data_IF_276982222142
#
_entry.id   IF_276982222142
#
_cell.length_a   1.000
_cell.length_b   1.000
_cell.length_c   1.000
_cell.angle_alpha   90.00
_cell.angle_beta   90.00
_cell.angle_gamma   90.00
#
_symmetry.space_group_name_H-M   'P 1'
#
loop_
_entity.id
_entity.type
_entity.pdbx_description
1 polymer ?
#
# COMPACT_ATOMS: atom_id res chain seq x y z
N UNK A 1 12.26 21.05 22.49
CA UNK A 1 13.72 21.46 21.95
C UNK A 1 13.19 20.23 20.81
N UNK A 2 12.97 21.04 19.59
CA UNK A 2 12.30 20.74 18.62
C UNK A 2 13.60 20.06 17.79
N UNK A 3 14.32 18.45 17.88
CA UNK A 3 15.42 18.52 16.88
C UNK A 3 14.97 18.05 15.50
N UNK A 4 15.25 19.13 14.76
CA UNK A 4 14.91 18.61 13.36
C UNK A 4 15.69 17.71 12.79
N UNK A 5 15.11 16.69 12.23
CA UNK A 5 15.51 15.13 11.79
C UNK A 5 15.74 15.92 10.32
N UNK A 6 17.04 16.57 10.43
CA UNK A 6 17.68 16.79 9.18
C UNK A 6 18.76 15.17 8.59
N UNK A 7 17.69 14.20 7.96
CA UNK A 7 18.26 12.92 7.46
C UNK A 7 18.56 13.10 5.76
N UNK A 8 19.91 13.71 5.53
CA UNK A 8 20.86 13.43 4.45
C UNK A 8 20.46 13.66 3.09
N UNK A 9 20.68 14.50 2.46
CA UNK A 9 20.92 14.23 0.66
C UNK A 9 21.95 12.95 0.43
N UNK A 10 21.09 12.73 -0.23
CA UNK A 10 21.80 11.09 -1.31
C UNK A 10 22.88 11.70 -2.10
N UNK A 11 23.88 11.75 -1.50
CA UNK A 11 25.33 12.02 -1.64
C UNK A 11 26.11 10.94 -1.88
N UNK A 12 26.09 10.62 -3.36
CA UNK A 12 26.81 9.77 -4.43
C UNK A 12 27.57 10.87 -5.29
N UNK A 13 28.33 10.18 -6.05
CA UNK A 13 29.41 10.77 -6.41
C UNK A 13 28.48 10.82 -8.12
N UNK A 14 27.71 12.47 -8.55
CA UNK A 14 26.75 12.47 -9.39
C UNK A 14 27.70 12.63 -10.81
N UNK A 15 26.78 11.80 -11.92
CA UNK A 15 27.34 12.26 -13.59
C UNK A 15 27.98 13.34 -13.78
N UNK A 16 29.23 14.02 -14.55
CA UNK A 16 29.75 14.80 -15.10
C UNK A 16 29.12 15.70 -16.10
N UNK A 17 28.25 14.55 -16.36
CA UNK A 17 26.75 15.46 -17.67
C UNK A 17 26.26 16.42 -17.18
N UNK A 18 26.02 17.32 -18.01
CA UNK A 18 25.10 18.42 -17.81
C UNK A 18 23.30 18.18 -18.56
N UNK A 19 22.52 18.42 -18.07
CA UNK A 19 21.26 18.30 -18.20
C UNK A 19 20.33 19.08 -18.05
N UNK A 20 19.66 19.87 -19.49
CA UNK A 20 18.84 20.35 -19.61
C UNK A 20 18.98 21.93 -19.73
N UNK A 21 18.43 23.33 -19.95
CA UNK A 21 18.67 24.23 -20.03
C UNK A 21 19.05 25.28 -18.85
N UNK A 22 19.47 24.61 -17.34
CA UNK A 22 19.69 24.96 -16.41
C UNK A 22 21.19 24.53 -15.97
N UNK A 23 22.06 24.17 -16.87
CA UNK A 23 22.87 23.16 -16.70
C UNK A 23 23.74 22.49 -15.52
N UNK A 24 21.99 21.85 -15.13
CA UNK A 24 21.90 21.08 -13.86
C UNK A 24 22.85 19.56 -14.23
N UNK A 25 23.73 19.57 -13.15
CA UNK A 25 24.19 18.09 -13.23
C UNK A 25 23.11 16.84 -13.14
N UNK A 26 23.39 15.67 -14.50
CA UNK A 26 22.93 14.42 -14.19
C UNK A 26 22.67 13.93 -12.88
N UNK A 27 21.67 13.38 -12.19
CA UNK A 27 21.35 12.63 -11.16
C UNK A 27 22.20 11.25 -11.15
N UNK A 28 22.26 10.55 -12.43
CA UNK A 28 22.95 8.90 -12.30
C UNK A 28 24.49 9.42 -11.51
N UNK A 29 24.63 8.00 -10.85
CA UNK A 29 25.56 7.56 -10.23
C UNK A 29 26.61 7.36 -11.29
N UNK A 30 28.08 7.97 -10.84
CA UNK A 30 29.86 7.58 -11.74
C UNK A 30 29.34 6.15 -11.47
N UNK A 31 29.89 5.51 -12.61
CA UNK A 31 30.99 4.15 -12.86
C UNK A 31 31.92 3.89 -12.69
N UNK A 32 32.51 3.29 -11.58
CA UNK A 32 33.85 3.02 -11.58
C UNK A 32 34.76 3.33 -13.00
N UNK A 33 35.67 4.21 -13.28
CA UNK A 33 36.95 4.23 -13.61
C UNK A 33 36.38 5.08 -14.37
N UNK A 34 35.41 6.05 -15.01
CA UNK A 34 34.15 7.07 -15.60
C UNK A 34 34.21 8.21 -14.41
N UNK A 35 33.65 8.94 -15.66
CA UNK A 35 32.83 10.18 -14.61
C UNK A 35 31.65 10.44 -15.48
N UNK A 36 30.88 9.38 -15.83
CA UNK A 36 30.09 9.42 -16.53
C UNK A 36 28.76 8.77 -15.93
N UNK A 37 27.68 8.55 -15.39
CA UNK A 37 26.43 7.05 -15.52
C UNK A 37 26.75 6.43 -16.81
N UNK A 38 25.76 5.26 -16.33
CA UNK A 38 25.44 4.25 -17.46
C UNK A 38 24.69 4.97 -18.70
N UNK A 39 23.57 5.61 -18.56
CA UNK A 39 23.05 6.73 -19.60
C UNK A 39 23.51 7.49 -20.35
N UNK A 40 24.64 7.69 -19.68
CA UNK A 40 25.74 8.77 -20.56
C UNK A 40 26.99 8.07 -21.20
N UNK A 41 27.18 6.81 -20.72
CA UNK A 41 28.31 5.91 -21.76
C UNK A 41 28.09 6.02 -23.18
N UNK A 42 28.72 6.20 -24.12
CA UNK A 42 28.93 5.60 -25.23
C UNK A 42 28.77 4.19 -25.58
N UNK A 43 28.47 3.86 -27.04
CA UNK A 43 28.14 2.73 -27.16
C UNK A 43 29.16 1.24 -27.33
N UNK A 44 30.60 2.11 -27.07
CA UNK A 44 31.74 0.86 -26.77
C UNK A 44 31.68 0.60 -25.33
N UNK A 45 31.98 1.74 -24.76
CA UNK A 45 31.92 2.05 -23.11
C UNK A 45 30.85 1.15 -22.65
N UNK A 46 29.48 1.54 -23.03
CA UNK A 46 28.24 0.41 -22.57
C UNK A 46 27.96 -0.70 -22.65
N UNK A 47 29.14 -1.54 -24.08
CA UNK A 47 29.26 -2.66 -24.75
C UNK A 47 30.01 -3.41 -23.36
N UNK A 48 31.37 -2.75 -23.31
CA UNK A 48 32.45 -3.20 -22.44
C UNK A 48 31.62 -3.58 -20.89
N UNK A 49 31.20 -2.38 -20.51
CA UNK A 49 30.14 -2.45 -19.18
C UNK A 49 29.24 -3.98 -19.00
N UNK A 50 28.66 -4.32 -20.12
CA UNK A 50 27.71 -5.41 -20.82
C UNK A 50 28.19 -6.24 -20.03
N UNK A 51 29.03 -6.50 -20.89
CA UNK A 51 30.33 -7.87 -20.63
C UNK A 51 30.31 -8.27 -19.63
N UNK A 52 30.79 -7.48 -18.89
CA UNK A 52 31.70 -7.42 -17.65
C UNK A 52 30.13 -8.26 -16.40
N UNK A 53 28.91 -7.69 -17.06
CA UNK A 53 28.27 -8.41 -16.04
C UNK A 53 27.86 -9.97 -15.91
N UNK A 54 27.27 -10.53 -14.93
CA UNK A 54 26.55 -11.64 -15.33
C UNK A 54 25.66 -12.20 -14.29
N UNK A 55 24.50 -13.50 -14.54
CA UNK A 55 23.39 -14.00 -13.59
C UNK A 55 24.27 -13.45 -12.35
N UNK A 56 23.56 -12.67 -10.86
CA UNK A 56 24.05 -12.86 -9.77
C UNK A 56 24.82 -11.50 -9.62
N UNK A 57 25.33 -10.52 -10.48
CA UNK A 57 26.48 -9.60 -10.28
C UNK A 57 25.69 -8.62 -9.70
N UNK A 58 26.31 -7.33 -9.10
CA UNK A 58 25.48 -6.51 -8.60
C UNK A 58 25.68 -4.84 -9.28
N UNK A 59 24.37 -4.51 -9.36
CA UNK A 59 24.11 -3.09 -10.03
C UNK A 59 24.09 -2.01 -8.98
N UNK A 60 24.47 -0.72 -9.25
CA UNK A 60 24.30 0.51 -9.15
C UNK A 60 24.62 1.09 -9.89
N UNK A 61 22.68 1.61 -10.54
CA UNK A 61 22.29 2.72 -11.29
C UNK A 61 21.23 3.87 -10.53
N UNK A 62 22.26 4.54 -8.98
CA UNK A 62 20.90 5.26 -8.59
C UNK A 62 21.48 6.57 -9.12
N UNK A 63 20.12 7.42 -9.02
CA UNK A 63 19.58 8.81 -10.14
C UNK A 63 19.41 8.66 -11.29
N UNK A 64 20.34 7.32 -12.20
CA UNK A 64 20.43 7.33 -13.65
C UNK A 64 19.00 7.07 -14.22
N UNK A 65 18.77 7.72 -15.35
CA UNK A 65 17.79 7.49 -16.49
C UNK A 65 17.79 6.69 -16.99
N UNK A 66 17.07 5.96 -17.24
CA UNK A 66 17.07 4.22 -17.80
C UNK A 66 15.21 4.05 -19.14
N UNK A 67 15.72 4.34 -20.41
CA UNK A 67 14.90 4.18 -21.30
C UNK A 67 14.39 2.25 -21.66
N UNK A 68 14.07 2.28 -21.73
CA UNK A 68 13.48 0.54 -22.56
C UNK A 68 14.66 -0.20 -22.72
N UNK A 69 14.88 0.68 -23.93
CA UNK A 69 16.14 -0.40 -24.48
C UNK A 69 17.56 -0.48 -23.66
N UNK A 70 18.12 0.17 -22.86
CA UNK A 70 19.29 0.30 -22.01
C UNK A 70 18.60 -0.89 -20.81
N UNK A 71 17.29 -0.72 -20.53
CA UNK A 71 17.08 -1.61 -19.44
C UNK A 71 16.91 -3.47 -20.13
N UNK A 72 16.25 -3.23 -21.00
CA UNK A 72 16.07 -4.73 -21.82
C UNK A 72 17.70 -5.25 -21.65
N UNK A 73 18.99 -4.54 -22.14
CA UNK A 73 20.20 -4.98 -22.67
C UNK A 73 20.46 -4.98 -20.90
N UNK A 74 20.53 -4.19 -20.04
CA UNK A 74 21.26 -4.98 -18.77
C UNK A 74 20.42 -6.41 -18.02
N UNK A 75 19.05 -6.38 -18.54
CA UNK A 75 18.03 -7.42 -17.84
C UNK A 75 18.96 -8.44 -18.36
N UNK A 76 18.84 -8.31 -20.03
CA UNK A 76 19.62 -9.59 -20.79
C UNK A 76 21.00 -10.18 -20.57
N UNK A 77 22.07 -9.20 -19.88
CA UNK A 77 23.49 -9.27 -19.35
C UNK A 77 23.29 -10.16 -18.16
N UNK A 78 22.34 -10.05 -17.26
CA UNK A 78 21.65 -10.84 -16.45
C UNK A 78 20.79 -11.85 -16.21
N UNK A 79 20.60 -12.52 -17.54
CA UNK A 79 19.72 -13.89 -17.53
C UNK A 79 20.62 -14.65 -18.26
N UNK A 80 21.16 -16.05 -17.44
CA UNK A 80 21.47 -16.99 -17.37
C UNK A 80 21.76 -17.70 -19.12
N UNK A 81 22.28 -17.55 -19.65
CA UNK A 81 22.84 -18.18 -21.28
C UNK A 81 22.38 -20.16 -20.91
N UNK A 82 21.32 -20.48 -21.45
CA UNK A 82 21.05 -21.75 -21.22
C UNK A 82 19.53 -22.74 -21.05
N UNK A 83 18.88 -21.96 -21.26
CA UNK A 83 17.45 -21.92 -21.02
C UNK A 83 16.79 -21.15 -21.27
N UNK A 84 15.64 -21.06 -22.65
CA UNK A 84 14.74 -19.81 -22.87
C UNK A 84 13.60 -19.63 -21.37
N UNK A 85 13.62 -20.52 -20.65
CA UNK A 85 13.24 -20.05 -19.23
C UNK A 85 13.90 -19.45 -18.50
N UNK A 86 15.36 -18.90 -18.46
CA UNK A 86 15.97 -18.16 -17.79
C UNK A 86 15.72 -17.10 -17.37
N UNK A 87 15.57 -16.70 -16.52
CA UNK A 87 15.42 -15.11 -16.00
C UNK A 87 16.32 -14.59 -15.38
N UNK A 88 16.19 -13.10 -15.72
CA UNK A 88 17.24 -12.05 -15.09
C UNK A 88 17.86 -12.25 -13.38
N UNK A 89 18.97 -12.31 -13.14
CA UNK A 89 19.28 -12.67 -11.86
C UNK A 89 20.26 -11.34 -11.68
N UNK A 90 19.80 -10.81 -11.08
CA UNK A 90 20.51 -9.49 -10.18
C UNK A 90 20.95 -10.16 -8.40
N UNK A 91 21.98 -9.32 -8.15
CA UNK A 91 22.84 -9.26 -6.71
C UNK A 91 21.89 -8.58 -5.99
N UNK A 92 22.83 -7.61 -5.26
CA UNK A 92 22.50 -6.24 -4.89
C UNK A 92 22.37 -5.36 -5.90
N UNK A 93 20.82 -4.83 -5.97
CA UNK A 93 20.53 -3.68 -7.28
C UNK A 93 19.82 -2.86 -6.88
N UNK A 94 20.76 -1.43 -7.07
CA UNK A 94 20.49 0.23 -6.39
C UNK A 94 19.71 0.94 -7.32
N UNK A 95 18.39 0.78 -7.57
CA UNK A 95 18.08 1.80 -8.49
C UNK A 95 17.74 3.05 -7.71
N UNK A 96 17.90 3.48 -6.52
CA UNK A 96 17.55 4.49 -5.68
C UNK A 96 17.27 5.81 -6.55
N UNK A 97 16.24 6.13 -6.63
CA UNK A 97 16.45 8.12 -7.40
C UNK A 97 16.54 7.66 -8.77
N UNK A 98 16.44 6.32 -9.44
CA UNK A 98 16.39 6.20 -10.60
C UNK A 98 15.08 6.51 -11.51
N UNK A 99 15.12 7.00 -12.44
CA UNK A 99 14.11 7.31 -13.66
C UNK A 99 13.85 6.15 -15.07
N UNK A 100 12.68 5.51 -14.92
CA UNK A 100 12.16 4.96 -15.47
C UNK A 100 11.39 5.51 -16.92
N UNK A 101 12.12 6.18 -18.35
CA UNK A 101 10.94 6.44 -18.83
C UNK A 101 10.07 6.22 -20.28
N UNK A 102 10.21 4.66 -20.08
CA UNK A 102 9.81 4.00 -20.66
C UNK A 102 8.95 2.63 -20.14
N UNK A 103 8.34 1.72 -20.38
CA UNK A 103 7.59 0.52 -20.08
C UNK A 103 9.24 -0.15 -19.34
N UNK A 104 9.08 -0.25 -17.65
CA UNK A 104 10.08 -1.30 -17.48
C UNK A 104 9.81 -2.81 -16.72
N UNK A 105 10.40 -3.46 -17.75
CA UNK A 105 9.72 -4.85 -17.61
C UNK A 105 10.87 -5.86 -16.22
N UNK A 106 10.72 -6.26 -15.49
CA UNK A 106 11.62 -6.88 -14.12
C UNK A 106 10.65 -8.20 -14.27
N UNK A 107 9.69 -8.39 -15.41
CA UNK A 107 8.83 -9.53 -14.85
C UNK A 107 9.72 -10.84 -14.98
N UNK A 108 9.19 -11.70 -13.47
CA UNK A 108 10.08 -12.62 -13.31
C UNK A 108 11.47 -12.79 -12.79
N UNK A 109 12.24 -11.37 -12.70
CA UNK A 109 13.50 -11.14 -12.00
C UNK A 109 13.80 -11.99 -11.29
N UNK A 110 14.74 -12.29 -10.69
CA UNK A 110 15.22 -12.65 -9.14
C UNK A 110 16.17 -11.94 -8.62
N UNK A 111 15.93 -10.74 -7.48
CA UNK A 111 16.40 -10.03 -6.73
C UNK A 111 17.39 -11.03 -5.79
N UNK A 112 18.95 -11.47 -5.66
CA UNK A 112 19.39 -12.54 -5.22
C UNK A 112 19.45 -11.96 -3.65
N UNK A 113 20.23 -10.27 -3.87
CA UNK A 113 20.31 -9.53 -2.72
C UNK A 113 19.24 -8.44 -2.67
N UNK A 114 19.87 -7.58 -2.23
CA UNK A 114 18.94 -6.59 -1.54
C UNK A 114 18.67 -5.78 -2.65
N UNK A 115 17.35 -5.14 -2.70
CA UNK A 115 16.91 -4.23 -4.01
C UNK A 115 16.22 -3.11 -3.52
N UNK A 116 16.57 -1.96 -4.20
CA UNK A 116 16.20 -0.51 -3.82
C UNK A 116 15.76 -0.04 -4.89
N UNK A 117 14.53 0.34 -4.77
CA UNK A 117 13.69 1.38 -5.73
C UNK A 117 13.11 2.68 -5.00
N UNK A 118 14.04 2.98 -3.98
CA UNK A 118 13.75 4.02 -3.14
C UNK A 118 13.08 5.30 -3.99
N UNK A 119 12.67 5.89 -3.92
CA UNK A 119 12.56 7.43 -5.09
C UNK A 119 12.28 6.91 -6.40
N UNK A 120 12.12 5.71 -6.79
CA UNK A 120 12.50 6.09 -8.14
C UNK A 120 11.09 6.04 -8.68
N UNK A 121 11.45 6.91 -10.05
CA UNK A 121 10.11 6.95 -10.84
C UNK A 121 9.90 6.37 -12.24
N UNK A 122 9.10 5.72 -11.98
CA UNK A 122 8.25 5.14 -13.43
C UNK A 122 7.38 5.65 -14.24
N UNK A 123 7.66 5.95 -15.14
CA UNK A 123 6.86 7.39 -16.02
C UNK A 123 5.71 6.69 -16.83
N UNK A 124 5.82 4.91 -17.37
CA UNK A 124 5.06 4.16 -17.61
C UNK A 124 4.79 2.83 -16.99
N UNK A 125 4.53 1.86 -17.44
CA UNK A 125 3.77 0.76 -16.53
C UNK A 125 5.57 -0.29 -15.96
N UNK A 126 5.16 -0.48 -15.15
CA UNK A 126 6.25 -0.92 -14.31
C UNK A 126 5.52 -2.36 -14.40
N UNK A 127 6.55 -3.60 -14.77
CA UNK A 127 6.30 -4.78 -13.99
C UNK A 127 7.17 -5.51 -13.47
N UNK A 128 6.67 -6.09 -12.32
CA UNK A 128 7.49 -6.84 -11.12
C UNK A 128 6.79 -8.35 -11.32
N UNK A 129 5.82 -8.35 -12.06
CA UNK A 129 5.06 -9.84 -12.32
C UNK A 129 5.97 -11.04 -12.03
N UNK A 130 5.59 -11.69 -11.13
CA UNK A 130 6.38 -13.08 -10.48
C UNK A 130 8.30 -12.90 -10.50
N UNK A 131 8.41 -11.38 -9.69
CA UNK A 131 9.38 -11.03 -9.84
C UNK A 131 9.91 -11.85 -7.96
N UNK A 132 11.31 -12.64 -7.77
CA UNK A 132 11.63 -12.59 -6.75
C UNK A 132 12.65 -11.84 -5.93
N UNK A 133 12.08 -11.70 -4.69
CA UNK A 133 12.73 -10.40 -3.90
C UNK A 133 13.35 -11.57 -3.14
N UNK A 134 14.62 -12.19 -2.31
CA UNK A 134 15.51 -13.03 -1.75
C UNK A 134 15.34 -11.99 -0.51
N UNK A 135 16.34 -10.97 -0.54
CA UNK A 135 16.42 -9.87 0.60
C UNK A 135 15.72 -9.31 0.18
N UNK A 136 15.62 -7.89 1.57
CA UNK A 136 14.82 -6.85 1.44
C UNK A 136 14.43 -5.92 0.10
N UNK A 137 13.09 -6.16 -0.27
CA UNK A 137 12.63 -4.97 -1.42
C UNK A 137 12.02 -3.65 -1.30
N UNK A 138 12.96 -2.46 -1.82
CA UNK A 138 12.63 -0.95 -1.10
C UNK A 138 12.19 -0.52 -1.88
N UNK A 139 10.52 -0.05 -2.09
CA UNK A 139 10.12 0.59 -3.19
C UNK A 139 9.92 1.82 -2.02
N UNK A 140 10.41 2.14 -0.74
CA UNK A 140 9.80 3.82 -0.16
C UNK A 140 9.99 4.78 -1.18
N UNK A 141 9.23 5.83 -1.40
CA UNK A 141 8.70 6.67 -1.94
C UNK A 141 8.55 6.45 -3.42
N UNK A 142 8.78 5.10 -4.29
CA UNK A 142 8.44 5.26 -5.46
C UNK A 142 7.28 5.67 -5.86
N UNK A 143 7.66 6.19 -7.20
CA UNK A 143 6.46 6.87 -7.68
C UNK A 143 6.08 5.90 -8.72
N UNK A 144 4.61 5.23 -9.37
CA UNK A 144 4.34 4.72 -10.28
C UNK A 144 3.09 5.74 -11.19
N UNK A 145 3.22 6.37 -12.55
CA UNK A 145 2.76 7.26 -13.55
C UNK A 145 1.75 6.37 -14.05
N UNK A 146 1.60 5.35 -14.46
CA UNK A 146 0.85 4.17 -14.84
C UNK A 146 0.36 2.57 -14.02
N UNK A 147 0.02 2.11 -14.77
CA UNK A 147 -0.47 0.82 -13.80
C UNK A 147 1.18 0.16 -13.35
N UNK A 148 0.84 -0.55 -11.67
CA UNK A 148 2.08 -1.13 -11.45
C UNK A 148 1.61 -2.57 -11.33
N UNK A 149 2.60 -3.98 -11.79
CA UNK A 149 2.51 -4.77 -11.47
C UNK A 149 3.27 -5.60 -10.92
N UNK A 150 2.86 -6.30 -9.87
CA UNK A 150 3.31 -6.77 -8.59
C UNK A 150 2.76 -8.48 -8.71
N UNK A 151 1.67 -8.54 -9.56
CA UNK A 151 0.78 -10.11 -9.77
C UNK A 151 2.18 -11.08 -9.33
N UNK A 152 1.71 -12.03 -8.53
CA UNK A 152 2.64 -13.31 -8.47
C UNK A 152 3.98 -13.44 -7.60
N UNK A 153 4.33 -11.34 -7.44
CA UNK A 153 5.29 -11.43 -7.09
C UNK A 153 5.81 -12.01 -5.49
N UNK A 154 7.18 -12.14 -4.81
CA UNK A 154 7.46 -13.12 -4.14
C UNK A 154 8.58 -12.08 -3.31
N UNK A 155 8.36 -11.35 -2.02
CA UNK A 155 9.20 -11.35 -1.21
C UNK A 155 9.59 -11.92 -0.03
N UNK A 156 10.67 -12.51 -0.11
CA UNK A 156 11.39 -13.70 0.84
C UNK A 156 11.03 -12.84 2.36
N UNK A 157 12.02 -11.35 2.23
CA UNK A 157 12.67 -10.89 3.31
C UNK A 157 11.30 -9.28 3.29
N UNK A 158 11.58 -8.17 4.57
CA UNK A 158 10.83 -7.21 4.34
C UNK A 158 10.57 -6.47 2.79
N UNK A 159 9.54 -5.96 2.51
CA UNK A 159 9.07 -5.58 1.61
C UNK A 159 8.82 -4.42 2.16
N UNK A 160 8.93 -2.73 1.28
CA UNK A 160 8.74 -1.36 1.90
C UNK A 160 8.13 -1.22 0.52
N UNK A 161 6.96 -0.57 0.59
CA UNK A 161 6.32 0.89 -0.45
C UNK A 161 5.42 1.68 0.88
N UNK A 162 6.02 2.31 1.74
CA UNK A 162 6.17 3.22 2.44
C UNK A 162 6.20 4.51 1.84
N UNK A 163 4.85 5.17 1.95
CA UNK A 163 4.74 6.48 1.05
C UNK A 163 4.83 6.04 -0.69
N UNK A 164 4.86 5.04 -1.27
CA UNK A 164 5.37 5.45 -2.78
C UNK A 164 3.29 5.78 -3.41
N UNK A 165 3.89 5.73 -4.19
CA UNK A 165 2.53 6.91 -4.97
C UNK A 165 2.20 6.06 -6.13
N UNK A 166 0.67 5.43 -6.27
CA UNK A 166 0.29 4.57 -7.51
C UNK A 166 -1.04 5.51 -8.35
N UNK A 167 -0.95 5.59 -9.45
CA UNK A 167 -1.53 7.01 -10.30
C UNK A 167 -2.58 6.03 -10.86
N UNK A 168 -2.21 5.08 -11.23
CA UNK A 168 -3.74 4.05 -11.47
C UNK A 168 -3.32 2.45 -10.72
N UNK A 169 -3.60 1.76 -11.42
CA UNK A 169 -3.96 0.18 -11.09
C UNK A 169 -2.48 0.10 -10.41
N UNK A 170 -2.77 -0.60 -8.72
CA UNK A 170 -1.94 -1.20 -8.34
C UNK A 170 -2.23 -2.93 -8.77
N UNK A 171 -1.44 -3.55 -9.20
CA UNK A 171 -1.83 -5.21 -8.84
C UNK A 171 -1.14 -5.81 -8.08
N UNK A 172 -1.34 -6.45 -6.96
CA UNK A 172 -0.34 -7.40 -6.12
C UNK A 172 -0.66 -8.65 -5.63
N UNK A 173 -2.03 -9.26 -7.13
CA UNK A 173 -2.65 -10.42 -6.78
C UNK A 173 -1.58 -11.48 -6.68
N UNK A 174 -2.29 -12.01 -6.23
CA UNK A 174 -1.20 -13.56 -5.64
C UNK A 174 0.18 -13.17 -5.00
N UNK A 175 0.51 -12.44 -4.51
CA UNK A 175 1.93 -11.78 -4.40
C UNK A 175 2.00 -12.14 -2.97
N UNK A 176 3.41 -12.92 -2.95
CA UNK A 176 3.52 -13.21 -1.57
C UNK A 176 4.61 -12.70 -0.71
N UNK A 177 4.28 -12.04 0.81
CA UNK A 177 4.93 -11.45 1.31
C UNK A 177 5.39 -12.39 2.82
N UNK A 178 6.22 -13.20 2.86
CA UNK A 178 6.75 -14.15 4.12
C UNK A 178 7.33 -13.20 4.91
N UNK A 179 7.81 -12.07 5.19
CA UNK A 179 8.04 -11.17 6.19
C UNK A 179 7.13 -9.70 6.03
N UNK A 180 7.45 -8.93 6.89
CA UNK A 180 6.75 -7.48 7.30
C UNK A 180 6.47 -7.15 6.23
N UNK A 181 5.25 -6.49 5.55
CA UNK A 181 4.96 -5.65 4.60
C UNK A 181 4.91 -4.48 5.03
N UNK A 182 4.95 -3.09 4.17
CA UNK A 182 4.63 -2.01 4.78
C UNK A 182 4.34 -0.88 3.81
N UNK A 183 2.72 -0.97 3.55
CA UNK A 183 2.07 0.34 2.89
C UNK A 183 2.13 1.60 3.81
N UNK A 184 2.50 1.24 4.91
CA UNK A 184 2.71 2.86 5.73
C UNK A 184 2.63 4.11 4.47
N UNK A 185 1.24 4.89 4.73
CA UNK A 185 1.73 6.26 3.68
C UNK A 185 1.26 5.99 2.25
N UNK A 186 0.89 4.73 1.82
CA UNK A 186 0.97 4.54 0.37
C UNK A 186 -0.42 4.96 -0.38
N UNK A 187 -0.24 5.73 -1.45
CA UNK A 187 -1.26 6.41 -1.81
C UNK A 187 -1.22 5.66 -3.37
N UNK A 188 -2.99 5.36 -3.25
CA UNK A 188 -3.66 4.69 -4.90
C UNK A 188 -4.34 5.54 -5.52
N UNK A 189 -4.46 5.98 -6.27
CA UNK A 189 -5.30 6.98 -6.97
C UNK A 189 -6.44 6.22 -7.82
N UNK A 190 -5.95 5.08 -8.20
CA UNK A 190 -7.23 4.04 -8.94
C UNK A 190 -7.71 2.71 -7.50
N UNK A 191 -6.84 1.57 -8.18
CA UNK A 191 -7.91 0.55 -7.81
C UNK A 191 -6.79 -0.12 -7.17
N UNK A 192 -6.27 -0.65 -6.20
CA UNK A 192 -5.59 -1.61 -5.47
C UNK A 192 -6.33 -2.98 -5.42
N UNK A 193 -5.37 -4.05 -6.09
CA UNK A 193 -6.02 -5.57 -6.39
C UNK A 193 -4.81 -5.99 -5.66
N UNK A 194 -4.91 -6.78 -3.80
CA UNK A 194 -4.67 -7.58 -3.51
C UNK A 194 -5.24 -8.96 -3.40
N UNK A 195 -5.78 -9.29 -4.76
CA UNK A 195 -6.83 -10.65 -4.66
C UNK A 195 -5.88 -11.98 -4.10
N UNK A 196 -6.45 -12.63 -3.45
CA UNK A 196 -5.31 -13.86 -3.27
C UNK A 196 -3.80 -13.31 -2.64
N UNK A 197 -3.93 -12.33 -2.24
CA UNK A 197 -2.50 -12.36 -1.76
C UNK A 197 -2.00 -12.54 -0.59
N UNK A 198 -1.03 -13.14 0.05
CA UNK A 198 -0.37 -14.22 0.90
C UNK A 198 0.35 -13.04 2.19
N UNK A 199 0.25 -12.46 3.24
CA UNK A 199 1.23 -11.88 4.70
C UNK A 199 1.11 -12.80 5.47
N UNK A 200 2.19 -13.02 5.31
CA UNK A 200 2.78 -14.64 6.50
C UNK A 200 3.03 -13.82 7.79
N UNK A 201 3.58 -12.95 7.83
CA UNK A 201 4.11 -11.91 9.13
C UNK A 201 3.14 -10.89 9.00
N UNK A 202 3.47 -9.48 9.57
CA UNK A 202 2.74 -8.27 9.83
C UNK A 202 2.90 -7.47 8.43
N UNK A 203 1.39 -6.86 8.00
CA UNK A 203 0.87 -6.12 6.79
C UNK A 203 0.83 -4.65 7.75
N UNK A 204 1.43 -3.65 7.40
CA UNK A 204 0.94 -2.81 7.98
C UNK A 204 0.50 -1.34 6.77
N UNK A 205 -0.47 -0.92 7.00
CA UNK A 205 -1.55 -0.19 6.17
C UNK A 205 -1.91 1.02 6.86
N UNK A 206 -1.11 1.32 7.58
CA UNK A 206 -0.96 3.03 8.21
C UNK A 206 -1.30 3.76 7.58
N UNK A 207 -2.26 4.77 7.66
CA UNK A 207 -2.75 6.06 7.17
C UNK A 207 -2.29 5.64 5.37
N UNK A 208 -2.14 4.54 4.74
CA UNK A 208 -2.77 4.11 3.50
C UNK A 208 -4.00 4.98 2.90
N UNK A 209 -3.83 5.12 1.78
CA UNK A 209 -5.20 6.24 0.80
C UNK A 209 -5.13 5.17 -0.48
N UNK A 210 -6.67 4.77 -0.47
CA UNK A 210 -7.14 4.45 -1.76
C UNK A 210 -8.69 5.15 -2.05
N UNK A 211 -8.22 6.21 -3.16
CA UNK A 211 -8.99 6.77 -3.61
C UNK A 211 -10.79 6.07 -4.02
N UNK A 212 -9.99 4.99 -4.83
CA UNK A 212 -11.07 3.69 -5.11
C UNK A 212 -11.21 2.59 -4.35
N UNK A 213 -11.33 1.74 -5.11
CA UNK A 213 -11.29 0.32 -4.15
C UNK A 213 -9.99 -0.54 -3.97
N UNK A 214 -9.76 -1.10 -2.35
CA UNK A 214 -9.01 -1.49 -1.85
C UNK A 214 -9.45 -3.23 -1.74
N UNK A 215 -8.79 -3.75 -2.88
CA UNK A 215 -9.31 -5.12 -2.91
C UNK A 215 -8.73 -6.07 -2.31
N UNK A 216 -9.22 -6.68 -1.19
CA UNK A 216 -8.05 -7.56 -0.85
C UNK A 216 -8.87 -9.29 -0.62
N UNK A 217 -9.15 -9.67 -1.84
CA UNK A 217 -10.83 -10.63 -2.10
C UNK A 217 -9.63 -11.98 -1.49
N UNK A 218 -10.47 -12.81 -1.08
CA UNK A 218 -9.56 -14.41 -0.36
C UNK A 218 -8.01 -14.19 -0.07
N UNK A 219 -7.65 -13.06 0.27
CA UNK A 219 -6.07 -12.83 0.97
C UNK A 219 -6.02 -13.56 1.87
N UNK A 220 -4.50 -13.86 2.68
CA UNK A 220 -4.44 -14.32 4.03
C UNK A 220 -3.28 -13.95 4.16
N UNK A 221 -4.28 -12.99 5.77
CA UNK A 221 -3.00 -12.82 6.49
C UNK A 221 -2.52 -13.86 7.76
N UNK A 222 -1.47 -14.17 8.34
CA UNK A 222 -1.64 -15.19 9.00
C UNK A 222 -1.26 -14.53 10.43
N UNK A 223 -0.77 -13.64 10.58
CA UNK A 223 -0.45 -12.98 12.12
C UNK A 223 -0.25 -11.58 11.85
N UNK A 224 -1.24 -11.44 11.29
CA UNK A 224 -1.85 -9.07 10.70
C UNK A 224 -2.46 -9.20 12.04
N UNK A 225 -2.34 -8.34 12.88
CA UNK A 225 -2.90 -7.83 14.14
C UNK A 225 -3.97 -5.95 14.09
N UNK A 226 -3.46 -5.85 13.02
CA UNK A 226 -4.06 -4.76 12.45
C UNK A 226 -4.22 -4.27 10.98
N UNK A 227 -4.92 -4.46 10.31
CA UNK A 227 -5.63 -3.65 8.99
C UNK A 227 -5.65 -2.07 9.08
N UNK A 228 -5.35 -0.94 8.90
CA UNK A 228 -5.32 0.13 8.96
C UNK A 228 -4.51 0.92 10.23
N UNK A 229 -4.98 1.69 10.31
CA UNK A 229 -5.92 3.11 10.11
C UNK A 229 -5.62 3.24 8.27
N UNK A 230 -6.69 3.24 7.72
CA UNK A 230 -6.91 3.31 6.01
C UNK A 230 -8.05 3.83 5.72
N UNK A 231 -8.09 4.89 4.46
CA UNK A 231 -9.08 5.51 3.74
C UNK A 231 -9.44 5.02 2.37
N UNK A 232 -10.56 4.86 2.01
CA UNK A 232 -10.73 3.73 0.95
C UNK A 232 -12.40 4.16 -0.13
N UNK A 233 -12.18 4.14 -0.94
CA UNK A 233 -13.87 4.58 -1.37
C UNK A 233 -14.44 2.98 -1.16
N UNK A 234 -13.85 1.58 -1.39
CA UNK A 234 -14.02 0.54 -1.36
C UNK A 234 -13.77 -0.20 -0.16
N UNK A 235 -13.59 -1.44 0.62
CA UNK A 235 -12.35 -1.72 1.30
C UNK A 235 -13.44 -3.58 1.52
N UNK A 236 -12.48 -4.05 0.18
CA UNK A 236 -13.20 -5.51 -0.03
C UNK A 236 -12.36 -6.68 0.59
N UNK A 237 -13.05 -6.74 1.67
CA UNK A 237 -11.89 -8.54 2.33
C UNK A 237 -12.82 -9.20 2.76
N UNK A 238 -14.06 -10.02 0.91
CA UNK A 238 -14.40 -10.68 0.84
C UNK A 238 -13.78 -12.16 0.33
N UNK A 239 -13.99 -13.27 1.70
CA UNK A 239 -13.32 -14.40 1.56
C UNK A 239 -11.95 -14.09 1.82
N UNK A 240 -11.25 -12.89 2.89
CA UNK A 240 -10.17 -13.17 2.77
C UNK A 240 -10.17 -13.96 4.37
N UNK A 241 -9.05 -14.00 5.04
CA UNK A 241 -8.50 -14.99 6.04
C UNK A 241 -7.48 -14.39 6.83
N UNK A 242 -8.15 -14.64 8.35
CA UNK A 242 -7.06 -13.69 9.44
C UNK A 242 -6.98 -14.83 10.71
N UNK A 243 -5.58 -15.18 10.66
CA UNK A 243 -5.35 -16.47 11.36
C UNK A 243 -5.42 -15.50 12.76
N UNK A 244 -5.05 -14.69 13.29
CA UNK A 244 -5.18 -14.16 14.32
C UNK A 244 -6.34 -12.80 14.98
N UNK A 245 -6.30 -12.16 15.96
CA UNK A 245 -7.17 -11.16 16.29
C UNK A 245 -6.54 -10.25 15.54
N UNK A 246 -7.17 -9.31 14.83
CA UNK A 246 -7.30 -8.64 14.05
C UNK A 246 -8.22 -7.00 14.45
N UNK A 247 -7.80 -6.17 14.59
CA UNK A 247 -8.22 -4.80 14.19
C UNK A 247 -8.12 -4.43 13.27
N UNK A 248 -9.75 -3.94 12.44
CA UNK A 248 -9.76 -4.10 11.01
C UNK A 248 -10.53 -2.38 11.16
N UNK A 249 -9.28 -1.28 11.28
CA UNK A 249 -9.59 0.44 10.85
C UNK A 249 -9.75 0.88 9.80
N UNK A 250 -10.85 1.47 9.44
CA UNK A 250 -11.00 2.04 7.94
C UNK A 250 -12.40 3.14 8.06
N UNK A 251 -11.64 4.06 6.83
CA UNK A 251 -12.87 5.26 6.39
C UNK A 251 -13.12 5.04 5.26
N UNK A 252 -14.05 4.11 4.90
CA UNK A 252 -14.42 3.62 3.79
C UNK A 252 -16.45 3.55 3.29
N UNK A 253 -16.40 4.23 2.16
CA UNK A 253 -17.86 3.98 2.17
C UNK A 253 -18.73 2.64 2.04
N UNK A 254 -18.06 1.57 2.02
CA UNK A 254 -18.50 0.14 1.81
C UNK A 254 -17.40 -0.66 2.53
N UNK A 255 -17.42 -1.12 3.54
CA UNK A 255 -16.75 -2.68 4.06
C UNK A 255 -17.21 -3.82 3.74
N UNK A 256 -16.57 -4.48 2.64
CA UNK A 256 -17.40 -5.93 2.45
C UNK A 256 -16.76 -6.97 3.56
N UNK A 257 -16.97 -7.59 4.10
CA UNK A 257 -16.21 -8.92 4.45
C UNK A 257 -17.51 -10.23 4.16
N UNK A 258 -18.13 -10.46 3.33
CA UNK A 258 -18.90 -11.71 2.82
C UNK A 258 -17.55 -12.57 2.43
N UNK A 259 -18.12 -13.63 3.36
CA UNK A 259 -17.51 -14.89 3.38
C UNK A 259 -15.75 -14.77 4.04
N UNK A 260 -15.91 -13.40 4.82
CA UNK A 260 -14.45 -13.44 5.84
C UNK A 260 -14.18 -14.73 7.04
N UNK A 261 -13.45 -14.54 7.05
CA UNK A 261 -12.83 -15.89 8.42
C UNK A 261 -11.85 -15.01 9.59
N UNK A 262 -12.31 -14.61 10.66
CA UNK A 262 -11.42 -14.23 11.46
C UNK A 262 -11.65 -14.97 12.74
N UNK A 263 -10.20 -15.62 12.34
CA UNK A 263 -10.85 -17.14 13.52
C UNK A 263 -9.90 -16.89 15.00
N UNK A 264 -9.15 -15.37 15.05
CA UNK A 264 -8.98 -15.21 16.41
C UNK A 264 -9.61 -13.96 17.08
N UNK A 265 -11.19 -13.68 15.91
CA UNK A 265 -12.37 -12.44 16.00
C UNK A 265 -11.69 -11.58 15.55
N UNK A 266 -12.45 -10.11 15.53
CA UNK A 266 -12.50 -8.59 15.06
C UNK A 266 -12.86 -7.84 15.65
N UNK A 267 -11.85 -6.96 15.45
CA UNK A 267 -12.62 -5.78 16.10
C UNK A 267 -12.82 -4.50 15.09
N UNK A 268 -13.77 -4.33 14.43
CA UNK A 268 -14.00 -3.57 12.82
C UNK A 268 -14.17 -2.47 13.68
N UNK A 269 -13.71 -0.94 13.15
CA UNK A 269 -13.95 -0.20 13.61
C UNK A 269 -13.90 0.93 12.19
N UNK A 270 -14.85 1.51 11.89
CA UNK A 270 -15.53 1.89 10.53
C UNK A 270 -16.21 3.11 10.83
N UNK A 271 -15.59 4.15 9.84
CA UNK A 271 -16.40 5.55 9.82
C UNK A 271 -17.33 5.83 8.55
N UNK A 272 -18.12 6.21 9.04
CA UNK A 272 -19.05 6.96 7.98
C UNK A 272 -19.49 5.51 6.62
N UNK A 273 -19.18 4.71 7.06
CA UNK A 273 -19.31 3.61 5.84
C UNK A 273 -20.36 2.24 6.30
N UNK A 274 -21.05 1.75 4.80
CA UNK A 274 -21.84 0.67 4.65
C UNK A 274 -20.93 -0.65 5.44
N UNK A 275 -21.62 -1.55 6.00
CA UNK A 275 -20.49 -3.09 6.26
C UNK A 275 -21.21 -3.95 6.77
N UNK A 276 -21.07 -5.00 5.25
CA UNK A 276 -21.89 -6.12 5.17
C UNK A 276 -21.07 -7.83 5.88
N UNK A 277 -21.56 -7.99 6.43
CA UNK A 277 -21.09 -9.07 7.52
C UNK A 277 -22.05 -10.28 7.16
N UNK A 278 -22.19 -10.63 5.71
CA UNK A 278 -23.07 -12.16 5.56
C UNK A 278 -22.08 -13.10 5.05
N UNK A 279 -22.02 -14.19 5.69
CA UNK A 279 -21.66 -15.64 5.79
C UNK A 279 -19.94 -15.36 6.68
N UNK A 280 -19.89 -14.30 6.71
CA UNK A 280 -18.43 -14.15 8.21
C UNK A 280 -18.28 -15.27 9.04
N UNK A 281 -17.15 -16.04 8.95
CA UNK A 281 -16.81 -16.86 10.52
C UNK A 281 -15.88 -16.07 11.12
N UNK A 282 -17.03 -15.84 12.23
CA UNK A 282 -16.35 -15.30 13.83
C UNK A 282 -15.51 -16.46 14.59
N UNK A 283 -14.30 -16.55 15.06
CA UNK A 283 -14.15 -17.83 15.69
C UNK A 283 -13.80 -17.41 17.43
N UNK A 284 -13.69 -16.23 17.46
CA UNK A 284 -14.07 -15.66 18.57
C UNK A 284 -14.33 -14.36 18.87
N UNK A 285 -14.62 -13.43 19.98
CA UNK A 285 -15.06 -12.23 20.48
C UNK A 285 -14.62 -11.28 19.33
N UNK A 286 -15.97 -10.84 19.13
CA UNK A 286 -16.18 -9.92 17.95
C UNK A 286 -16.83 -8.53 18.26
N UNK A 287 -16.38 -7.33 17.44
CA UNK A 287 -16.92 -6.36 17.61
C UNK A 287 -17.29 -5.23 16.31
N UNK A 288 -18.12 -4.57 16.12
CA UNK A 288 -18.77 -3.41 15.16
C UNK A 288 -19.12 -2.18 15.76
N UNK A 289 -17.76 -0.76 15.44
CA UNK A 289 -18.46 -0.21 15.86
C UNK A 289 -17.63 1.36 15.07
N UNK A 290 -17.91 2.58 15.59
CA UNK A 290 -17.49 3.80 15.40
C UNK A 290 -16.20 4.12 15.27
N UNK A 291 -14.91 4.04 14.01
CA UNK A 291 -13.58 4.57 14.38
C UNK A 291 -14.00 6.41 14.99
N UNK A 292 -12.27 6.59 15.88
CA UNK A 292 -12.99 7.84 16.61
C UNK A 292 -11.10 8.06 15.94
N UNK A 293 -10.40 7.61 15.33
CA UNK A 293 -8.91 8.44 14.67
C UNK A 293 -9.56 9.50 13.70
N UNK A 294 -8.61 10.62 13.72
CA UNK A 294 -8.09 11.13 12.67
C UNK A 294 -7.76 10.65 11.02
N UNK A 295 -8.12 10.64 10.15
CA UNK A 295 -7.57 9.68 8.85
C UNK A 295 -6.51 10.90 8.16
N UNK A 296 -5.32 10.77 7.84
CA UNK A 296 -4.44 10.98 6.78
C UNK A 296 -5.39 11.58 5.45
N UNK A 297 -6.12 12.46 4.54
CA UNK A 297 -6.98 12.80 3.80
C UNK A 297 -8.35 12.97 4.12
N UNK A 298 -8.29 14.06 4.91
CA UNK A 298 -9.70 14.59 5.39
C UNK A 298 -10.63 15.34 4.12
N UNK A 299 -9.93 15.82 2.64
CA UNK A 299 -10.49 16.48 1.75
C UNK A 299 -10.92 15.56 0.75
N UNK A 300 -10.40 14.71 1.01
CA UNK A 300 -10.76 13.01 -0.42
C UNK A 300 -12.25 12.34 0.67
N UNK A 301 -12.08 12.15 2.27
CA UNK A 301 -13.18 12.00 2.25
C UNK A 301 -14.75 12.88 2.45
N UNK A 302 -14.18 14.19 2.46
CA UNK A 302 -15.26 15.09 2.45
C UNK A 302 -16.02 14.81 0.98
N UNK A 303 -14.74 15.20 -0.01
CA UNK A 303 -15.30 14.82 -1.15
C UNK A 303 -16.59 13.63 -1.43
N UNK A 304 -15.79 12.65 -0.17
CA UNK A 304 -16.76 11.15 -0.41
C UNK A 304 -17.97 11.40 -0.24
N UNK A 305 -17.97 12.09 0.99
CA UNK A 305 -19.53 12.37 1.98
C UNK A 305 -20.17 12.93 1.23
N UNK A 306 -19.63 14.23 0.65
CA UNK A 306 -20.65 14.99 -0.16
C UNK A 306 -21.18 14.38 -1.34
N UNK A 307 -20.63 13.76 -2.04
CA UNK A 307 -21.19 12.81 -3.11
C UNK A 307 -22.36 11.65 -2.40
N UNK A 308 -22.04 11.18 -1.54
CA UNK A 308 -22.91 9.80 -0.60
C UNK A 308 -23.51 10.41 0.57
N UNK A 309 -23.86 12.09 0.95
CA UNK A 309 -24.85 12.15 1.41
C UNK A 309 -25.21 11.76 3.43
N UNK A 310 -23.73 11.21 3.35
CA UNK A 310 -23.92 10.86 4.91
C UNK A 310 -23.75 11.79 5.88
N UNK A 311 -24.81 12.59 6.64
CA UNK A 311 -24.64 13.05 7.58
C UNK A 311 -24.46 12.49 9.16
N UNK A 312 -24.32 11.17 9.13
CA UNK A 312 -23.71 10.82 10.78
C UNK A 312 -22.47 9.93 10.29
N UNK A 313 -21.54 10.01 11.43
CA UNK A 313 -20.28 9.10 11.76
C UNK A 313 -20.38 7.80 12.10
N UNK A 314 -21.36 6.99 11.99
CA UNK A 314 -22.00 6.04 12.62
C UNK A 314 -21.81 4.80 11.56
N UNK A 315 -21.29 3.77 11.71
CA UNK A 315 -21.35 2.83 10.60
C UNK A 315 -22.16 2.44 10.97
N UNK A 316 -22.98 1.72 8.97
CA UNK A 316 -24.33 0.88 8.88
C UNK A 316 -24.38 -0.05 8.14
N UNK A 317 -24.72 -1.26 9.29
CA UNK A 317 -25.18 -2.50 8.64
C UNK A 317 -25.64 -2.93 8.34
N UNK A 318 -25.37 -4.13 6.92
CA UNK A 318 -26.39 -4.29 6.00
C UNK A 318 -27.35 -5.54 5.64
N UNK A 319 -26.12 -6.65 6.29
CA UNK A 319 -26.28 -8.43 6.10
C UNK A 319 -25.36 -8.74 7.75
N UNK A 320 -26.18 -9.45 8.60
CA UNK A 320 -25.84 -10.71 8.71
C UNK A 320 -25.95 -11.54 7.95
N UNK A 321 -26.64 -11.99 7.47
CA UNK A 321 -26.92 -13.44 6.88
C UNK A 321 -25.97 -14.75 6.77
N UNK A 322 -26.42 -16.15 7.54
CA UNK A 322 -25.03 -16.62 7.44
C UNK A 322 -24.18 -16.54 8.56
N UNK A 323 -24.28 -15.32 9.39
CA UNK A 323 -23.33 -15.20 10.46
C UNK A 323 -23.68 -16.01 11.47
N UNK A 324 -23.03 -16.28 12.50
CA UNK A 324 -23.70 -16.99 13.97
C UNK A 324 -22.65 -15.80 14.65
N UNK A 325 -23.79 -15.06 15.46
CA UNK A 325 -23.31 -13.23 16.40
C UNK A 325 -23.51 -14.02 17.56
N UNK A 326 -23.05 -15.34 17.93
CA UNK A 326 -23.06 -15.33 19.99
C UNK A 326 -22.08 -14.65 20.11
N UNK A 327 -21.03 -14.09 19.74
CA UNK A 327 -20.27 -13.51 20.20
C UNK A 327 -19.71 -11.71 19.31
N UNK A 328 -20.57 -11.37 18.55
CA UNK A 328 -20.63 -10.04 17.80
C UNK A 328 -21.22 -9.10 19.10
N UNK A 329 -20.28 -7.89 19.01
CA UNK A 329 -20.77 -6.59 19.81
C UNK A 329 -21.35 -6.02 18.94
N UNK A 330 -22.04 -4.71 18.90
CA UNK A 330 -22.43 -3.73 18.00
C UNK A 330 -22.42 -2.43 18.40
N UNK A 331 -21.69 -1.81 18.67
CA UNK A 331 -21.67 -0.15 19.28
C UNK A 331 -21.94 1.20 18.39
N UNK A 332 -22.64 1.80 18.77
CA UNK A 332 -23.36 2.61 18.03
C UNK A 332 -23.49 2.46 16.68
N UNK A 333 -24.25 1.55 16.11
CA UNK A 333 -23.83 0.82 14.48
C UNK A 333 -25.69 0.90 14.45
N UNK A 334 -26.33 1.81 13.00
CA UNK A 334 -27.16 1.89 12.64
C UNK A 334 -27.60 0.54 11.82
N UNK A 335 -28.52 0.01 12.39
CA UNK A 335 -29.25 -0.78 12.09
C UNK A 335 -30.58 -1.35 11.02
N UNK A 336 -31.41 -0.04 10.77
CA UNK A 336 -31.91 0.40 10.15
C UNK A 336 -32.29 -0.48 8.67
N UNK A 337 -31.32 -1.10 8.13
CA UNK A 337 -31.24 -1.79 6.71
C UNK A 337 -30.23 -2.74 7.02
N UNK A 338 -30.34 -3.41 8.01
CA UNK A 338 -29.77 -4.57 8.34
C UNK A 338 -30.70 -5.66 8.04
N UNK A 339 -30.42 -6.72 7.37
CA UNK A 339 -30.90 -7.76 7.21
C UNK A 339 -30.61 -9.12 7.90
N UNK A 340 -31.26 -9.42 8.94
CA UNK A 340 -31.03 -10.45 10.08
C UNK A 340 -31.37 -11.46 9.58
N UNK A 341 -32.45 -11.87 8.59
CA UNK A 341 -32.95 -13.50 8.16
C UNK A 341 -32.21 -14.31 7.70
N UNK A 342 -31.63 -15.18 8.44
CA UNK A 342 -30.47 -16.44 8.28
C UNK A 342 -29.57 -16.30 9.12
N UNK A 343 -29.52 -15.51 10.26
CA UNK A 343 -28.65 -15.21 10.75
C UNK A 343 -28.57 -16.03 12.02
N UNK A 344 -27.64 -16.95 12.30
CA UNK A 344 -27.51 -17.54 13.58
C UNK A 344 -27.31 -17.23 14.83
N UNK A 345 -27.66 -17.80 15.98
CA UNK A 345 -27.75 -17.26 17.44
C UNK A 345 -27.94 -16.14 17.66
N UNK A 346 -29.11 -15.03 17.04
CA UNK A 346 -29.72 -13.58 17.32
C UNK A 346 -29.38 -13.23 18.59
N UNK A 347 -30.72 -14.25 19.54
CA UNK A 347 -30.72 -13.94 20.91
C UNK A 347 -29.14 -13.82 21.33
N UNK A 348 -28.17 -13.95 21.24
CA UNK A 348 -27.09 -13.36 22.10
C UNK A 348 -26.22 -12.26 21.36
N UNK A 349 -26.81 -11.63 20.06
CA UNK A 349 -26.31 -10.99 19.51
C UNK A 349 -26.47 -9.59 20.83
N UNK A 350 -25.20 -8.86 20.92
CA UNK A 350 -25.08 -7.80 22.05
C UNK A 350 -24.76 -6.11 21.29
N UNK A 351 -25.88 -5.84 21.55
CA UNK A 351 -26.19 -3.89 21.14
C UNK A 351 -25.90 -2.69 22.35
N UNK A 352 -25.07 -1.85 22.16
CA UNK A 352 -24.32 -1.26 23.22
C UNK A 352 -24.70 0.15 22.52
N UNK A 353 -24.82 1.12 23.06
CA UNK A 353 -24.74 2.31 22.83
C UNK A 353 -23.84 3.29 24.45
N UNK A 354 -23.16 4.49 23.10
CA UNK A 354 -22.45 5.14 23.59
C UNK A 354 -23.28 6.34 23.94
N UNK A 355 -23.32 6.40 25.80
CA UNK A 355 -24.00 7.60 26.59
C UNK A 355 -23.38 8.77 26.24
N UNK A 356 -23.50 9.92 25.19
CA UNK A 356 -22.59 10.76 24.75
C UNK A 356 -23.20 12.14 26.16
N UNK A 357 -22.96 12.26 27.06
CA UNK A 357 -22.86 13.23 27.84
C UNK A 357 -22.54 14.61 27.52
N UNK A 358 -23.72 15.22 26.80
CA UNK A 358 -24.17 16.75 26.23
C UNK A 358 -23.32 17.72 27.50
N UNK A 359 -21.87 17.99 27.36
CA UNK A 359 -21.24 19.15 28.24
C UNK A 359 -21.41 20.41 27.10
N UNK A 360 -22.68 21.26 28.01
CA UNK A 360 -23.18 22.34 27.38
C UNK A 360 -21.39 23.37 27.86
N UNK A 361 -21.38 23.72 26.27
CA UNK A 361 -19.97 24.92 26.37
C UNK A 361 -21.21 26.34 26.08
N UNK A 362 -20.49 27.22 27.18
CA UNK A 362 -21.37 27.72 27.62
C UNK A 362 -21.29 29.01 26.14
N UNK A 363 -22.60 29.95 26.06
CA UNK A 363 -22.08 31.34 25.71
C UNK A 363 -22.04 32.20 27.00
N UNK A 364 -20.76 32.57 27.14
CA UNK A 364 -20.24 33.68 27.72
C UNK A 364 -20.78 34.76 27.12
N UNK A 365 -21.70 35.30 27.76
CA UNK A 365 -22.58 37.04 27.09
C UNK A 365 -21.23 38.08 27.58
N UNK A 366 -21.25 38.46 26.27
CA UNK A 366 -20.50 39.68 26.29
C UNK A 366 -21.26 41.25 26.43
N UNK A 367 -21.44 41.22 27.47
CA UNK A 367 -22.10 42.34 28.08
C UNK A 367 -21.34 43.80 27.48
N UNK A 368 -21.73 44.54 26.29
CA UNK A 368 -20.98 45.83 25.64
C UNK A 368 -22.21 46.93 26.79
N UNK A 369 -21.36 47.85 27.58
CA UNK A 369 -21.63 49.21 28.03
C UNK A 369 -21.97 49.75 26.64
N UNK A 370 -22.83 50.55 26.67
CA UNK A 370 -22.88 51.82 26.16
C UNK A 370 -22.43 53.33 26.25
N UNK A 371 -21.67 54.00 25.73
CA UNK A 371 -21.20 55.23 26.04
C UNK A 371 -22.37 56.39 25.83
N UNK A 372 -22.63 56.93 27.16
CA UNK A 372 -23.81 58.22 27.22
C UNK A 372 -23.55 59.09 27.59
N UNK A 373 -23.17 60.49 26.89
CA UNK A 373 -23.04 61.85 27.30
C UNK A 373 -22.11 62.17 28.45
#
# INVERSE_FOLDING_TARGET
>A
MTTTDSVSSEDWPRCAVLVGESDDRCHGVQLAGVDRCLAHLDAAELATFLSELFPGADLDVRGTTLDSELLIRLMQAFTPTGSPASRAQLGHADFTGATFTQNSYFTGAAFTQGASFRRATFALDACFGNATFTEVGDFTGASFAQNAYFTGATFTQGASFRRASFTLDAYFGDATFTESAYFTGAGFTQNAYFTGATFTQGASFGSATFTEDACFIDATFTTCERLGPLTAGQLDVRGAQFGVAVVVEAAAGEVSCQRARFSGGVELRVRHGRVGLAEVLLGAASSLGPSVSAHAGEAQVESWREMNGSLDDRPVLTSLRGTDVSELALTDVDLRWCRFAGAHHLDKLRIEATVRSRGRRGTAGSGGVPDGK
#
